data_IF_976084070731
#
_entry.id   IF_976084070731
#
_cell.length_a   1.000
_cell.length_b   1.000
_cell.length_c   1.000
_cell.angle_alpha   90.00
_cell.angle_beta   90.00
_cell.angle_gamma   90.00
#
_symmetry.space_group_name_H-M   'P 1'
#
loop_
_entity.id
_entity.type
_entity.pdbx_description
1 polymer ?
#
# COMPACT_ATOMS: atom_id res chain seq x y z
N UNK A 1 -1.79 15.11 -24.59
CA UNK A 1 -3.19 14.98 -23.72
C UNK A 1 -3.51 16.14 -23.45
N UNK A 2 -5.18 16.97 -23.78
CA UNK A 2 -5.27 18.04 -23.68
C UNK A 2 -6.09 18.22 -22.23
N UNK A 3 -6.05 19.13 -21.67
CA UNK A 3 -5.71 18.79 -19.88
C UNK A 3 -7.55 19.34 -19.87
N UNK A 4 -8.09 18.67 -19.32
CA UNK A 4 -9.47 18.92 -19.26
C UNK A 4 -9.56 19.83 -17.95
N UNK A 5 -10.72 20.77 -17.82
CA UNK A 5 -11.44 21.51 -17.18
C UNK A 5 -12.57 21.27 -16.87
N UNK A 6 -12.74 21.41 -15.44
CA UNK A 6 -14.22 21.20 -15.21
C UNK A 6 -14.52 22.11 -13.90
N UNK A 7 -15.88 22.92 -14.39
CA UNK A 7 -15.82 24.11 -13.56
C UNK A 7 -16.74 23.11 -12.44
N UNK A 8 -17.74 22.24 -12.52
CA UNK A 8 -17.79 21.17 -11.29
C UNK A 8 -17.18 20.68 -10.37
N UNK A 9 -16.20 19.75 -10.41
CA UNK A 9 -15.35 19.73 -10.04
C UNK A 9 -14.55 20.68 -9.07
N UNK A 10 -14.21 22.36 -10.08
CA UNK A 10 -13.76 23.02 -9.20
C UNK A 10 -14.78 23.48 -8.24
N UNK A 11 -16.19 23.78 -8.41
CA UNK A 11 -16.81 24.35 -7.51
C UNK A 11 -17.00 23.31 -6.28
N UNK A 12 -16.54 22.29 -6.46
CA UNK A 12 -16.62 21.16 -5.07
C UNK A 12 -15.28 20.92 -4.37
N UNK A 13 -14.33 22.08 -4.78
CA UNK A 13 -12.94 22.25 -3.95
C UNK A 13 -12.02 21.13 -4.68
N UNK A 14 -12.56 20.31 -5.69
CA UNK A 14 -11.08 19.58 -6.64
C UNK A 14 -10.51 20.16 -7.67
N UNK A 15 -9.30 20.15 -7.45
CA UNK A 15 -8.21 20.69 -8.74
C UNK A 15 -7.49 19.58 -9.30
N UNK A 16 -8.43 19.75 -10.59
CA UNK A 16 -7.77 18.60 -11.60
C UNK A 16 -6.60 18.90 -12.37
N UNK A 17 -6.12 19.83 -12.37
CA UNK A 17 -4.75 20.51 -12.65
C UNK A 17 -3.81 20.33 -11.70
N UNK A 18 -3.64 20.22 -10.32
CA UNK A 18 -2.81 19.27 -9.29
C UNK A 18 -3.05 18.65 -9.28
N UNK A 19 -3.67 17.00 -9.86
CA UNK A 19 -3.99 15.56 -10.50
C UNK A 19 -3.02 15.84 -11.16
N UNK A 20 -2.78 16.45 -12.14
CA UNK A 20 -2.08 16.12 -13.52
C UNK A 20 -0.78 16.23 -13.09
N UNK A 21 -0.73 17.17 -12.45
CA UNK A 21 1.05 18.28 -11.73
C UNK A 21 1.25 17.27 -11.12
N UNK A 22 0.80 16.28 -10.19
CA UNK A 22 1.39 15.76 -8.81
C UNK A 22 1.69 14.28 -9.73
N UNK A 23 0.72 14.18 -11.06
CA UNK A 23 1.61 12.78 -11.93
C UNK A 23 2.58 12.62 -12.60
N UNK A 24 2.87 13.99 -12.99
CA UNK A 24 4.10 14.24 -13.82
C UNK A 24 4.91 14.32 -12.92
N UNK A 25 4.95 14.88 -11.54
CA UNK A 25 6.24 15.27 -10.70
C UNK A 25 6.33 13.74 -10.05
N UNK A 26 5.52 12.64 -10.19
CA UNK A 26 6.01 11.54 -9.23
C UNK A 26 6.21 10.44 -10.52
N UNK A 27 6.28 10.45 -11.81
CA UNK A 27 6.76 9.86 -13.22
C UNK A 27 8.10 9.02 -12.85
N UNK A 28 9.08 10.13 -12.67
CA UNK A 28 10.39 9.70 -12.19
C UNK A 28 10.98 8.46 -11.24
N UNK A 29 10.03 8.85 -10.17
CA UNK A 29 9.87 7.99 -9.12
C UNK A 29 9.39 6.36 -9.16
N UNK A 30 8.00 6.51 -10.09
CA UNK A 30 7.59 5.25 -10.25
C UNK A 30 7.74 4.41 -11.51
N UNK A 31 8.90 5.27 -12.42
CA UNK A 31 9.85 4.50 -13.70
C UNK A 31 11.43 3.73 -12.94
N UNK A 32 11.47 4.20 -11.60
CA UNK A 32 12.34 3.56 -10.91
C UNK A 32 12.28 1.73 -10.42
N UNK A 33 10.94 1.69 -10.38
CA UNK A 33 10.22 0.45 -9.87
C UNK A 33 9.94 -0.33 -10.83
N UNK A 34 10.06 -0.05 -12.04
CA UNK A 34 9.50 -0.70 -13.12
C UNK A 34 10.31 -1.89 -13.69
N UNK A 35 10.16 -2.97 -14.01
CA UNK A 35 10.53 -4.08 -14.62
C UNK A 35 10.50 -4.89 -15.80
N UNK A 36 10.86 -5.57 -16.74
CA UNK A 36 9.90 -6.49 -17.88
C UNK A 36 9.08 -7.21 -17.72
N UNK A 37 8.70 -7.22 -16.69
CA UNK A 37 7.53 -7.98 -16.61
C UNK A 37 5.95 -6.65 -16.28
N UNK A 38 6.43 -5.44 -16.29
CA UNK A 38 5.92 -4.46 -16.30
C UNK A 38 4.83 -3.95 -17.80
N UNK A 39 3.28 -4.17 -17.95
CA UNK A 39 2.86 -3.72 -19.24
C UNK A 39 2.12 -2.70 -19.43
N UNK A 40 3.05 -1.57 -20.04
CA UNK A 40 2.03 -0.45 -20.42
C UNK A 40 3.28 0.65 -19.08
N UNK A 41 2.75 1.75 -18.76
CA UNK A 41 3.08 2.98 -17.88
C UNK A 41 1.59 3.50 -17.60
N UNK A 42 2.27 4.67 -16.28
CA UNK A 42 1.42 5.59 -15.80
C UNK A 42 0.28 5.85 -16.39
N UNK A 43 -1.29 5.75 -16.26
CA UNK A 43 -2.14 6.83 -16.74
C UNK A 43 -2.79 5.31 -16.73
N UNK A 44 -2.63 4.44 -16.91
CA UNK A 44 -3.86 3.43 -17.35
C UNK A 44 -4.91 3.01 -16.38
N UNK A 45 -5.93 2.85 -16.48
CA UNK A 45 -7.13 2.17 -15.62
C UNK A 45 -6.33 0.91 -14.63
N UNK A 46 -5.74 0.09 -15.16
CA UNK A 46 -4.91 -0.71 -13.67
C UNK A 46 -3.87 -0.96 -14.33
N UNK A 47 -2.65 -1.43 -13.15
CA UNK A 47 -1.44 -2.06 -13.57
C UNK A 47 -1.22 -3.41 -14.51
N UNK A 48 -1.14 -3.38 -15.55
CA UNK A 48 -0.47 -4.77 -16.08
C UNK A 48 0.89 -5.33 -15.58
N UNK A 49 0.78 -6.33 -14.98
CA UNK A 49 2.24 -7.13 -14.92
C UNK A 49 2.33 -8.37 -15.42
N UNK A 50 3.32 -9.01 -16.24
CA UNK A 50 3.16 -10.44 -16.21
C UNK A 50 3.69 -11.54 -15.79
N UNK A 51 3.08 -12.56 -14.73
CA UNK A 51 3.55 -13.74 -13.80
C UNK A 51 4.48 -14.26 -14.86
N UNK A 52 5.51 -14.98 -14.37
CA UNK A 52 6.53 -15.70 -14.04
C UNK A 52 6.23 -16.85 -14.11
N UNK A 53 5.77 -17.82 -14.06
CA UNK A 53 5.31 -19.00 -13.37
C UNK A 53 6.29 -20.36 -13.78
N UNK A 54 7.45 -20.27 -14.30
CA UNK A 54 8.37 -21.55 -14.63
C UNK A 54 9.00 -22.09 -13.70
N UNK A 55 9.29 -21.36 -12.09
CA UNK A 55 10.07 -21.53 -10.91
C UNK A 55 8.46 -22.30 -10.29
N UNK A 56 7.26 -22.10 -10.46
CA UNK A 56 5.72 -22.35 -9.93
C UNK A 56 4.46 -22.80 -10.63
N UNK A 57 4.81 -23.89 -10.68
CA UNK A 57 3.79 -25.06 -11.42
C UNK A 57 2.76 -25.02 -11.01
N UNK A 58 2.29 -24.89 -9.26
CA UNK A 58 1.39 -24.26 -9.06
C UNK A 58 1.13 -22.80 -8.34
N UNK A 59 1.01 -22.05 -8.96
CA UNK A 59 1.13 -20.58 -8.72
C UNK A 59 0.33 -20.11 -7.96
N UNK A 60 0.46 -19.59 -6.53
CA UNK A 60 -0.42 -18.91 -5.57
C UNK A 60 -0.32 -17.39 -5.84
N UNK A 61 -1.73 -16.72 -5.49
CA UNK A 61 -1.49 -15.53 -5.38
C UNK A 61 -1.32 -15.13 -3.43
N UNK A 62 -0.74 -14.27 -3.12
CA UNK A 62 -0.95 -13.66 -1.57
C UNK A 62 -0.85 -12.09 -2.05
N UNK A 63 -1.83 -11.59 -1.21
CA UNK A 63 -2.22 -9.79 -1.30
C UNK A 63 -1.93 -9.44 0.30
N UNK A 64 -1.80 -8.61 0.61
CA UNK A 64 -1.73 -7.77 2.13
C UNK A 64 -2.02 -6.38 1.44
N UNK A 65 -2.82 -5.71 2.48
CA UNK A 65 -3.16 -4.43 2.60
C UNK A 65 -2.83 -3.17 3.93
N UNK A 66 -2.39 -2.60 3.99
CA UNK A 66 -1.66 -2.06 5.06
C UNK A 66 -2.43 -0.47 5.36
N UNK A 67 -2.43 0.51 6.08
CA UNK A 67 -2.47 1.95 6.01
C UNK A 67 -1.22 2.19 7.11
N UNK A 68 -0.61 3.53 6.59
CA UNK A 68 0.36 4.02 7.64
C UNK A 68 -0.16 4.42 9.18
N UNK A 69 -1.36 5.07 9.23
CA UNK A 69 -2.41 4.85 10.60
C UNK A 69 -1.69 6.61 11.22
N UNK A 70 -1.44 6.56 12.38
CA UNK A 70 -1.23 7.66 13.75
C UNK A 70 0.48 7.60 13.20
N UNK A 71 1.02 7.08 12.62
CA UNK A 71 3.03 8.18 11.90
C UNK A 71 2.55 8.69 11.27
N UNK A 72 1.53 8.90 10.49
CA UNK A 72 0.70 10.15 9.59
C UNK A 72 1.14 11.35 10.36
N UNK A 73 0.57 11.42 11.79
CA UNK A 73 0.50 12.21 12.00
C UNK A 73 2.27 13.18 12.28
N UNK A 74 3.12 12.52 12.75
CA UNK A 74 4.15 12.33 12.99
C UNK A 74 5.00 13.17 11.76
N UNK A 75 4.57 12.59 10.59
CA UNK A 75 4.87 13.11 9.19
C UNK A 75 4.60 14.53 8.63
N UNK A 76 3.12 14.62 9.39
CA UNK A 76 3.02 16.31 9.14
C UNK A 76 3.36 17.02 9.77
N UNK A 77 3.57 17.08 11.26
CA UNK A 77 4.14 17.73 12.10
C UNK A 77 5.17 17.71 11.98
N UNK A 78 6.24 16.86 11.12
CA UNK A 78 7.86 17.45 10.75
C UNK A 78 7.62 17.79 9.35
N UNK A 79 6.76 17.97 8.74
CA UNK A 79 6.39 18.19 7.19
C UNK A 79 7.41 17.93 6.52
N UNK A 80 7.64 16.38 7.05
CA UNK A 80 8.47 15.53 6.20
C UNK A 80 7.69 13.86 5.57
N UNK A 81 7.70 14.03 4.52
CA UNK A 81 6.74 13.07 3.57
C UNK A 81 7.11 12.08 2.98
N UNK A 82 8.61 12.17 2.50
CA UNK A 82 9.16 11.08 1.68
C UNK A 82 9.78 9.78 2.01
N UNK A 83 9.85 9.81 3.94
CA UNK A 83 9.69 8.44 4.66
C UNK A 83 8.50 7.49 4.75
N UNK A 84 7.37 8.17 5.06
CA UNK A 84 6.02 7.22 5.47
C UNK A 84 5.88 5.91 4.49
N UNK A 85 5.86 6.74 3.24
CA UNK A 85 5.92 5.88 1.81
C UNK A 85 6.35 4.37 1.97
N UNK A 86 7.54 4.51 2.63
CA UNK A 86 8.84 2.99 2.63
C UNK A 86 7.88 2.17 3.60
N UNK A 87 7.61 2.99 5.02
CA UNK A 87 7.16 2.57 5.52
C UNK A 87 5.39 1.45 5.76
N UNK A 88 4.71 2.02 4.67
CA UNK A 88 3.56 1.95 4.37
C UNK A 88 3.83 0.66 2.90
N UNK A 89 4.88 0.88 2.19
CA UNK A 89 5.24 -0.51 1.95
C UNK A 89 5.80 -1.54 2.23
N UNK A 90 6.72 -1.35 3.41
CA UNK A 90 7.20 -2.22 4.37
C UNK A 90 6.39 -3.16 5.16
N UNK A 91 4.87 -2.81 5.23
CA UNK A 91 3.78 -2.93 6.28
C UNK A 91 3.24 -4.17 5.75
N UNK A 92 2.90 -3.63 4.17
CA UNK A 92 1.91 -4.27 3.06
C UNK A 92 2.62 -6.07 2.91
N UNK A 93 4.10 -6.01 2.37
CA UNK A 93 5.02 -6.48 1.71
C UNK A 93 5.56 -8.06 2.67
N UNK A 94 5.44 -7.26 4.35
CA UNK A 94 5.71 -8.03 5.06
C UNK A 94 4.63 -9.19 5.38
N UNK A 95 3.53 -9.17 5.32
CA UNK A 95 2.58 -9.94 5.19
C UNK A 95 2.49 -10.82 4.26
N UNK A 96 2.85 -10.33 2.78
CA UNK A 96 2.92 -11.31 1.83
C UNK A 96 4.68 -12.72 1.84
N UNK A 97 5.67 -11.25 2.49
CA UNK A 97 6.93 -12.39 2.48
C UNK A 97 6.99 -13.47 3.51
N UNK A 98 6.28 -13.50 4.75
CA UNK A 98 6.13 -14.24 6.06
C UNK A 98 4.64 -15.55 5.16
N UNK A 99 4.42 -14.84 4.00
CA UNK A 99 3.78 -16.49 3.86
C UNK A 99 4.29 -17.32 2.73
N UNK A 100 5.61 -16.46 2.86
CA UNK A 100 6.38 -17.28 1.66
C UNK A 100 6.53 -16.68 0.25
N UNK A 101 5.76 -15.91 -0.33
CA UNK A 101 5.71 -15.16 -1.47
C UNK A 101 6.74 -13.95 -2.09
N UNK A 102 6.95 -13.94 -3.13
CA UNK A 102 8.15 -13.03 -3.68
C UNK A 102 7.02 -11.71 -3.86
N UNK A 103 6.82 -10.53 -3.28
CA UNK A 103 6.28 -9.43 -3.77
C UNK A 103 6.35 -9.35 -5.48
N UNK A 104 5.05 -8.87 -6.27
CA UNK A 104 5.06 -8.43 -7.35
C UNK A 104 4.88 -7.20 -8.36
N UNK A 105 3.53 -6.71 -7.33
CA UNK A 105 3.28 -5.15 -7.35
C UNK A 105 2.47 -4.48 -6.52
N UNK A 106 2.74 -3.27 -6.56
CA UNK A 106 2.24 -2.67 -5.21
C UNK A 106 1.25 -1.59 -6.12
N UNK A 107 0.04 -1.63 -5.51
CA UNK A 107 -0.48 0.55 -5.33
C UNK A 107 -0.79 1.05 -4.09
N UNK A 108 -0.66 1.80 -4.08
CA UNK A 108 -1.24 3.28 -3.05
C UNK A 108 -1.88 3.94 -3.33
N UNK A 109 -2.80 4.21 -2.06
CA UNK A 109 -3.90 5.02 -2.26
C UNK A 109 -4.07 6.12 -1.06
N UNK A 110 -3.59 7.31 -1.56
CA UNK A 110 -4.01 8.22 -0.53
C UNK A 110 -5.01 9.33 -1.04
N UNK A 111 -5.71 9.54 0.20
CA UNK A 111 -6.65 10.50 0.56
C UNK A 111 -6.05 11.83 0.88
N UNK A 112 -6.65 12.82 0.45
CA UNK A 112 -6.70 14.16 1.15
C UNK A 112 -7.38 14.93 1.15
N UNK A 113 -7.07 16.04 1.91
CA UNK A 113 -8.23 17.26 2.07
C UNK A 113 -7.55 18.26 0.95
N UNK A 114 -6.31 18.24 0.56
CA UNK A 114 -6.10 19.50 -0.25
C UNK A 114 -5.15 18.23 -1.15
N UNK A 115 -5.12 18.10 -2.91
CA UNK A 115 -4.18 18.19 -3.68
C UNK A 115 -2.97 18.71 -3.71
N UNK A 116 -1.77 18.76 -2.85
CA UNK A 116 -0.53 19.93 -3.13
C UNK A 116 0.44 18.62 -3.87
N UNK A 117 0.23 19.05 -5.11
CA UNK A 117 0.77 18.19 -6.17
C UNK A 117 2.58 18.04 -5.70
N UNK A 118 3.25 18.53 -4.98
CA UNK A 118 4.72 18.32 -4.34
C UNK A 118 4.46 17.63 -2.86
N UNK A 119 3.51 17.42 -2.22
CA UNK A 119 3.66 16.61 -1.29
C UNK A 119 2.90 15.27 -1.35
N UNK A 120 2.17 15.66 -2.86
CA UNK A 120 1.68 14.21 -3.20
C UNK A 120 3.18 13.27 -3.85
N UNK A 121 3.65 14.10 -4.53
CA UNK A 121 5.10 13.35 -5.20
C UNK A 121 6.08 13.46 -4.17
N UNK A 122 6.05 13.88 -2.81
CA UNK A 122 7.05 13.21 -1.38
C UNK A 122 6.44 12.21 -1.22
N UNK A 123 5.20 11.70 -1.01
CA UNK A 123 4.54 10.77 -0.55
C UNK A 123 5.00 9.14 -1.37
N UNK A 124 4.32 9.63 -2.89
CA UNK A 124 4.87 8.77 -4.01
C UNK A 124 6.37 8.37 -3.90
N UNK A 125 7.55 9.02 -3.42
CA UNK A 125 8.69 8.93 -3.83
C UNK A 125 9.26 7.67 -2.95
N UNK A 126 8.66 8.19 -1.30
CA UNK A 126 8.61 7.08 -0.44
C UNK A 126 8.49 5.76 -0.87
N UNK A 127 6.87 5.51 -1.39
CA UNK A 127 6.61 5.08 -1.59
C UNK A 127 7.76 3.63 -3.31
N UNK A 128 7.87 4.67 -3.92
CA UNK A 128 8.56 4.10 -4.50
C UNK A 128 9.77 3.74 -4.47
N UNK A 129 10.69 4.03 -3.30
CA UNK A 129 11.86 3.60 -2.73
C UNK A 129 11.49 2.90 -1.72
N UNK A 130 10.12 2.18 -1.42
CA UNK A 130 9.93 1.12 -0.63
C UNK A 130 9.88 -0.05 -1.53
N UNK A 131 9.52 0.37 -2.57
CA UNK A 131 8.67 -0.59 -4.04
C UNK A 131 10.39 -1.36 -4.56
N UNK A 132 11.32 -0.38 -4.27
CA UNK A 132 12.69 -0.77 -5.15
C UNK A 132 13.52 -1.82 -4.31
N UNK A 133 13.19 -1.45 -2.65
CA UNK A 133 13.79 -2.06 -2.10
C UNK A 133 13.12 -3.32 -1.26
N UNK A 134 11.77 -3.70 -1.90
CA UNK A 134 10.90 -4.91 -1.65
C UNK A 134 11.64 -5.61 -3.07
N UNK A 135 11.34 -4.96 -3.98
CA UNK A 135 11.98 -5.73 -5.62
C UNK A 135 10.76 -6.01 -5.92
N UNK A 136 9.52 -5.14 -5.75
CA UNK A 136 8.26 -4.91 -6.58
C UNK A 136 7.77 -3.89 -7.49
N UNK A 137 6.97 -3.45 -8.26
CA UNK A 137 6.52 -3.06 -8.80
C UNK A 137 5.94 -1.89 -8.66
N UNK A 138 5.45 -0.88 -8.43
CA UNK A 138 4.69 0.07 -8.25
C UNK A 138 4.00 0.74 -9.72
N UNK A 139 2.48 -0.20 -9.99
CA UNK A 139 2.33 -0.34 -11.27
C UNK A 139 0.87 0.44 -10.79
N UNK A 140 0.36 0.93 -10.26
CA UNK A 140 -0.80 2.06 -9.89
C UNK A 140 -0.72 2.59 -8.48
N UNK A 141 -2.40 3.25 -8.26
CA UNK A 141 -2.56 3.91 -7.03
C UNK A 141 -3.64 4.42 -7.93
N UNK A 142 -4.20 5.28 -6.19
CA UNK A 142 -5.43 6.60 -6.65
C UNK A 142 -4.54 7.54 -5.68
N UNK A 143 -5.12 8.74 -6.06
CA UNK A 143 -4.80 9.87 -4.94
C UNK A 143 -6.16 10.67 -5.21
N UNK A 144 -6.98 10.53 -3.88
CA UNK A 144 -8.38 11.26 -3.67
C UNK A 144 -8.48 12.77 -3.12
N UNK A 145 -9.27 13.17 -3.68
CA UNK A 145 -9.06 15.09 -3.13
C UNK A 145 -10.22 14.87 -2.49
N UNK A 146 -10.47 14.53 -1.21
CA UNK A 146 -11.98 14.71 -0.20
C UNK A 146 -11.67 16.24 0.38
N UNK A 147 -12.13 17.25 -0.12
CA UNK A 147 -12.70 18.68 0.75
C UNK A 147 -13.40 18.39 1.31
N UNK A 148 -13.70 18.73 2.71
CA UNK A 148 -14.79 18.35 3.90
C UNK A 148 -14.83 17.46 4.11
N UNK A 149 -14.03 16.21 4.11
CA UNK A 149 -13.76 14.94 4.84
C UNK A 149 -12.30 14.86 5.42
N UNK A 150 -11.37 15.60 5.17
CA UNK A 150 -10.01 15.79 5.60
C UNK A 150 -10.14 17.01 5.54
N UNK A 151 -9.23 17.50 7.03
CA UNK A 151 -8.51 19.24 7.04
C UNK A 151 -7.37 19.29 5.56
N UNK A 152 -7.90 20.29 5.25
CA UNK A 152 -6.76 20.74 4.15
C UNK A 152 -4.93 20.10 3.96
N UNK A 153 -4.41 20.48 5.20
CA UNK A 153 -3.10 19.70 5.47
C UNK A 153 -3.08 18.59 5.54
N UNK A 154 -4.18 17.64 6.12
CA UNK A 154 -3.68 16.28 6.18
C UNK A 154 -4.19 15.53 4.93
N UNK A 155 -3.69 14.11 5.08
CA UNK A 155 -3.72 12.99 4.28
C UNK A 155 -3.89 11.60 5.34
N UNK A 156 -4.44 10.71 4.47
CA UNK A 156 -4.22 9.15 4.64
C UNK A 156 -3.68 8.65 3.79
N UNK A 157 -2.90 7.83 3.94
CA UNK A 157 -1.79 6.57 3.27
C UNK A 157 -2.40 5.31 3.30
N UNK A 158 -2.60 4.41 2.57
CA UNK A 158 -2.58 3.12 2.31
C UNK A 158 -1.85 2.43 1.21
N UNK A 159 -1.62 1.13 1.03
CA UNK A 159 -0.69 0.16 0.28
C UNK A 159 -1.68 -1.37 0.25
N UNK A 160 -1.55 -1.50 -0.71
CA UNK A 160 -2.18 -2.59 -1.50
C UNK A 160 -0.73 -3.72 -1.90
N UNK A 161 -0.20 -4.84 -1.67
CA UNK A 161 0.58 -5.42 -2.60
C UNK A 161 0.04 -6.91 -3.03
N UNK A 162 0.57 -7.54 -4.10
CA UNK A 162 0.29 -9.08 -4.26
C UNK A 162 1.64 -9.37 -4.88
N UNK A 163 1.99 -10.73 -3.99
CA UNK A 163 3.14 -11.54 -4.65
C UNK A 163 2.81 -12.75 -4.76
N UNK A 164 3.08 -13.83 -5.30
CA UNK A 164 3.19 -14.89 -5.48
C UNK A 164 4.47 -16.12 -5.18
N UNK A 165 3.76 -17.24 -4.99
CA UNK A 165 4.66 -18.27 -4.59
C UNK A 165 3.66 -19.75 -5.11
N UNK A 166 4.94 -20.85 -5.38
CA UNK A 166 4.36 -22.06 -5.70
C UNK A 166 3.93 -22.21 -4.79
N UNK A 167 2.39 -23.63 -4.47
CA UNK A 167 1.69 -24.02 -3.66
C UNK A 167 2.66 -24.55 -2.56
N UNK A 168 3.60 -25.22 -2.91
CA UNK A 168 4.96 -26.16 -2.08
C UNK A 168 5.65 -25.40 -1.20
N UNK A 169 6.03 -24.52 -1.52
CA UNK A 169 6.52 -23.29 -1.01
C UNK A 169 5.95 -22.52 0.09
N UNK A 170 4.11 -22.76 -0.12
CA UNK A 170 3.63 -22.06 1.17
C UNK A 170 4.03 -22.12 2.67
N UNK A 171 4.84 -20.59 3.43
CA UNK A 171 4.79 -20.80 4.70
C UNK A 171 3.73 -20.29 5.23
N UNK A 172 2.98 -20.84 6.40
CA UNK A 172 2.05 -20.40 7.49
C UNK A 172 2.80 -20.27 8.56
N UNK A 173 3.19 -18.70 8.58
CA UNK A 173 4.07 -18.56 9.75
C UNK A 173 3.64 -19.09 11.44
N UNK A 174 2.38 -19.12 11.49
CA UNK A 174 1.80 -19.43 12.57
C UNK A 174 2.00 -21.28 13.10
N UNK A 175 1.61 -21.55 11.57
CA UNK A 175 2.27 -23.16 11.68
C UNK A 175 3.55 -23.31 12.11
N UNK A 176 4.49 -22.77 11.49
CA UNK A 176 6.07 -22.87 11.67
C UNK A 176 6.38 -22.53 13.42
N UNK A 177 5.86 -21.18 13.48
CA UNK A 177 6.29 -21.09 15.36
C UNK A 177 5.27 -21.88 16.06
N UNK A 178 3.99 -22.48 15.83
CA UNK A 178 3.87 -23.76 16.73
C UNK A 178 4.62 -24.97 16.43
N UNK A 179 5.47 -25.22 15.59
CA UNK A 179 5.85 -26.47 15.22
C UNK A 179 7.63 -26.56 15.90
N UNK A 180 7.75 -24.88 15.81
CA UNK A 180 9.17 -24.64 16.45
C UNK A 180 9.13 -24.62 18.83
N UNK A 181 7.91 -24.18 18.80
CA UNK A 181 7.72 -24.07 19.76
C UNK A 181 6.03 -24.93 20.66
N UNK A 182 6.36 -26.35 20.59
CA UNK A 182 4.93 -27.13 20.61
C UNK A 182 4.07 -26.12 22.15
N UNK A 183 4.73 -25.99 23.23
CA UNK A 183 4.36 -25.21 24.54
C UNK A 183 3.57 -24.15 24.17
N UNK A 184 3.27 -23.45 23.16
CA UNK A 184 2.46 -22.30 22.86
C UNK A 184 1.45 -22.81 22.26
N UNK A 185 1.05 -23.85 22.02
CA UNK A 185 -0.39 -24.28 21.66
C UNK A 185 -0.92 -24.80 23.45
N UNK A 186 -0.42 -25.32 24.07
CA UNK A 186 -0.59 -25.19 25.01
C UNK A 186 -1.49 -24.56 25.90
N UNK A 187 -0.62 -23.54 25.63
CA UNK A 187 -0.85 -22.22 26.55
C UNK A 187 -2.09 -20.89 25.77
N UNK A 188 -2.33 -21.44 24.17
CA UNK A 188 -3.92 -21.02 23.73
C UNK A 188 -4.56 -21.77 23.74
N UNK A 189 -4.72 -22.69 24.37
CA UNK A 189 -6.21 -23.80 24.76
C UNK A 189 -6.65 -24.00 26.16
N UNK A 190 -5.42 -22.97 27.29
CA UNK A 190 -5.47 -22.73 28.48
C UNK A 190 -5.81 -21.36 28.64
N UNK A 191 -5.67 -20.45 27.78
CA UNK A 191 -6.04 -18.83 27.98
C UNK A 191 -7.46 -18.88 28.39
N UNK A 192 -7.60 -18.54 30.02
CA UNK A 192 -8.77 -18.24 30.90
C UNK A 192 -9.56 -17.38 30.28
N UNK A 193 -10.33 -17.85 29.02
CA UNK A 193 -11.79 -16.60 28.80
C UNK A 193 -12.09 -16.29 29.57
N UNK A 194 -11.57 -14.50 30.31
CA UNK A 194 -12.05 -13.68 31.28
C UNK A 194 -13.48 -13.45 30.97
N UNK A 195 -14.24 -13.68 32.04
CA UNK A 195 -15.69 -13.87 31.93
C UNK A 195 -16.33 -12.23 31.96
N UNK A 196 -15.29 -11.05 32.03
CA UNK A 196 -15.97 -10.08 31.87
C UNK A 196 -16.06 -9.28 30.26
N UNK A 197 -15.18 -10.13 29.08
CA UNK A 197 -14.96 -9.07 28.08
C UNK A 197 -16.77 -9.32 27.49
N UNK A 198 -17.73 -9.93 27.73
CA UNK A 198 -18.85 -9.77 27.20
C UNK A 198 -20.02 -8.32 27.63
N UNK A 199 -19.34 -7.42 28.18
CA UNK A 199 -20.07 -6.49 28.50
C UNK A 199 -19.78 -4.90 28.49
N UNK A 200 -18.82 -5.04 26.97
CA UNK A 200 -19.28 -3.35 26.45
C UNK A 200 -18.95 -3.52 24.77
N UNK A 201 -20.01 -3.82 24.42
CA UNK A 201 -20.78 -4.09 23.41
C UNK A 201 -22.26 -3.81 23.26
N UNK A 202 -22.77 -3.05 23.67
CA UNK A 202 -23.73 -1.87 24.13
C UNK A 202 -24.15 -0.52 25.16
N UNK A 203 -24.23 -0.03 24.38
CA UNK A 203 -24.44 1.63 24.46
C UNK A 203 -24.14 2.65 23.27
#
# INVERSE_FOLDING_TARGET
MEKSYSASYAAAGVDITAGYKAVDLMKQHVARTMNEHCIGGLGGFGGLFELDCTDMPHPVLISGTDGVGTKLRIAQYMNKHDTVGIDCVAMCVNDVICAGAKPLVFLDYIACGKNVPERIAELVAGVAEGCVQAGCALVGGETAEMPGFYPEDEYDLAGFTVGAVDKSKIQIAFLNILRCHPQLLDRCDHAPVNPHDHHNRRQ
#
